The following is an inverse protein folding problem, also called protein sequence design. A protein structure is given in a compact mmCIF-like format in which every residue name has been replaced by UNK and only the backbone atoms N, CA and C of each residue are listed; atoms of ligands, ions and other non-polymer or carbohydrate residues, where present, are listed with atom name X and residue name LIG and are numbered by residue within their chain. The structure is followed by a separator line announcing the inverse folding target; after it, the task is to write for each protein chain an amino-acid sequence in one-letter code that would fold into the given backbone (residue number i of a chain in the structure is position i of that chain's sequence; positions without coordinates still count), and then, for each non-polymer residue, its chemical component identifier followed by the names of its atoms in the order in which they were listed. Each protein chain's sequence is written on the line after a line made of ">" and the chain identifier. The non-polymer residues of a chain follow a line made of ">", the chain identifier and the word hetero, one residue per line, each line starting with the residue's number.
data_IF_928487944368
#
_entry.id   IF_928487944368
#
_cell.length_a   1.000
_cell.length_b   1.000
_cell.length_c   1.000
_cell.angle_alpha   90.00
_cell.angle_beta   90.00
_cell.angle_gamma   90.00
#
_symmetry.space_group_name_H-M   'P 1'
#
loop_
_entity.id
_entity.type
_entity.pdbx_description
1 polymer ?
#
# COMPACT_ATOMS: atom_id res chain seq x y z
N UNK A 1 -30.66 -8.73 -38.40
CA UNK A 1 -30.55 -7.52 -37.14
C UNK A 1 -29.13 -7.73 -36.68
N UNK A 2 -27.93 -8.09 -37.10
CA UNK A 2 -26.85 -8.07 -36.14
C UNK A 2 -25.74 -7.18 -36.73
N UNK A 3 -26.26 -6.43 -38.05
CA UNK A 3 -25.21 -5.40 -38.18
C UNK A 3 -25.30 -4.40 -37.56
N UNK A 4 -26.17 -4.02 -36.73
CA UNK A 4 -26.60 -2.26 -36.10
C UNK A 4 -26.30 -2.65 -34.97
N UNK A 5 -25.47 -3.47 -34.03
CA UNK A 5 -25.07 -3.41 -32.51
C UNK A 5 -23.61 -3.06 -32.83
N UNK A 6 -22.87 -3.62 -33.72
CA UNK A 6 -20.89 -3.58 -33.88
C UNK A 6 -21.03 -1.96 -34.32
N UNK A 7 -21.98 -0.79 -34.73
CA UNK A 7 -21.72 0.15 -35.25
C UNK A 7 -21.92 1.12 -34.16
N UNK A 8 -22.56 0.98 -33.10
CA UNK A 8 -23.12 1.37 -32.15
C UNK A 8 -21.82 1.35 -31.21
N UNK A 9 -20.97 -0.07 -31.04
CA UNK A 9 -20.32 0.16 -30.17
C UNK A 9 -18.76 0.54 -30.59
N UNK A 10 -18.30 0.45 -31.63
CA UNK A 10 -17.40 1.53 -32.66
C UNK A 10 -17.58 3.26 -31.96
N UNK A 11 -18.42 3.87 -31.93
CA UNK A 11 -18.78 4.67 -31.81
C UNK A 11 -18.56 5.23 -30.13
N UNK A 12 -19.11 4.53 -28.92
CA UNK A 12 -18.56 4.68 -27.70
C UNK A 12 -17.24 4.66 -27.36
N UNK A 13 -16.35 3.74 -27.91
CA UNK A 13 -15.07 3.55 -27.87
C UNK A 13 -13.82 4.77 -28.48
N UNK A 14 -14.55 5.07 -29.16
CA UNK A 14 -13.67 6.43 -30.25
C UNK A 14 -14.03 7.64 -29.34
N UNK A 15 -15.34 7.99 -28.06
CA UNK A 15 -15.99 9.03 -27.53
C UNK A 15 -14.82 8.74 -26.26
N UNK A 16 -14.19 7.83 -25.78
CA UNK A 16 -13.80 7.57 -24.56
C UNK A 16 -12.34 8.09 -24.58
N UNK A 17 -11.50 7.75 -25.66
CA UNK A 17 -10.40 7.57 -25.91
C UNK A 17 -10.11 9.70 -26.32
N UNK A 18 -11.32 10.44 -26.67
CA UNK A 18 -10.95 12.07 -26.43
C UNK A 18 -11.00 12.75 -25.34
N UNK A 19 -11.24 12.36 -24.52
CA UNK A 19 -11.12 13.11 -23.08
C UNK A 19 -9.71 12.44 -22.05
N UNK A 20 -9.06 11.62 -23.06
CA UNK A 20 -8.09 11.69 -21.87
C UNK A 20 -6.87 12.61 -21.88
N UNK A 21 -6.60 13.59 -23.19
CA UNK A 21 -5.65 14.63 -23.12
C UNK A 21 -5.47 15.50 -22.40
N UNK A 22 -6.27 15.92 -21.74
CA UNK A 22 -6.18 17.13 -20.71
C UNK A 22 -5.20 17.20 -19.31
N UNK A 23 -5.31 15.86 -18.99
CA UNK A 23 -4.49 15.47 -17.63
C UNK A 23 -3.24 15.35 -17.76
N UNK A 24 -2.77 14.95 -19.03
CA UNK A 24 -0.98 14.43 -19.33
C UNK A 24 -0.41 16.27 -20.03
N UNK A 25 -1.48 16.97 -20.51
CA UNK A 25 -0.69 18.12 -20.90
C UNK A 25 -0.76 19.12 -19.59
N UNK A 26 -1.57 18.72 -18.72
CA UNK A 26 -1.45 19.69 -17.48
C UNK A 26 -0.34 19.72 -16.60
N UNK A 27 -0.05 18.27 -16.80
CA UNK A 27 1.31 17.53 -15.42
C UNK A 27 2.86 18.32 -15.81
N UNK A 28 2.38 18.51 -17.88
CA UNK A 28 3.66 19.07 -18.19
C UNK A 28 3.85 20.40 -18.04
N UNK A 29 2.97 21.21 -17.98
CA UNK A 29 2.75 22.63 -17.94
C UNK A 29 3.01 22.96 -16.40
N UNK A 30 2.12 22.73 -15.46
CA UNK A 30 2.92 22.69 -14.03
C UNK A 30 4.08 21.99 -13.58
N UNK A 31 4.89 21.30 -14.25
CA UNK A 31 6.57 20.96 -14.43
C UNK A 31 6.89 22.35 -14.80
N UNK A 32 6.70 22.52 -16.33
CA UNK A 32 7.77 23.52 -16.78
C UNK A 32 7.33 25.05 -15.80
N UNK A 33 6.25 25.37 -15.34
CA UNK A 33 6.10 26.77 -14.42
C UNK A 33 6.49 26.14 -12.72
N UNK A 34 6.66 25.39 -12.15
CA UNK A 34 7.04 25.10 -11.27
C UNK A 34 8.80 24.66 -11.02
N UNK A 35 9.38 23.91 -12.00
CA UNK A 35 10.68 23.74 -12.10
C UNK A 35 10.80 22.46 -11.08
N UNK A 36 11.56 22.70 -10.11
CA UNK A 36 11.75 21.54 -9.63
C UNK A 36 11.18 21.71 -7.72
N UNK A 37 10.65 22.86 -7.68
CA UNK A 37 9.54 22.93 -6.57
C UNK A 37 8.37 22.24 -6.36
N UNK A 38 8.98 21.27 -5.52
CA UNK A 38 7.71 20.63 -5.08
C UNK A 38 6.04 20.77 -4.55
N UNK A 39 6.34 21.74 -3.73
CA UNK A 39 5.71 22.68 -2.87
C UNK A 39 4.76 23.52 -3.83
N UNK A 40 4.96 23.57 -5.28
CA UNK A 40 4.76 24.68 -6.34
C UNK A 40 3.83 23.17 -7.03
N UNK A 41 4.50 22.44 -7.70
CA UNK A 41 3.78 21.32 -8.27
C UNK A 41 2.46 20.96 -7.30
N UNK A 42 2.75 20.40 -6.67
CA UNK A 42 1.85 19.67 -5.61
C UNK A 42 0.57 21.08 -5.45
N UNK A 43 0.72 22.25 -5.18
CA UNK A 43 -0.22 23.27 -5.65
C UNK A 43 -0.77 23.47 -6.94
N UNK A 44 0.05 22.96 -8.17
CA UNK A 44 -0.76 23.34 -9.37
C UNK A 44 -1.59 22.11 -9.55
N UNK A 45 -1.13 20.72 -9.18
CA UNK A 45 -2.11 19.83 -9.35
C UNK A 45 -3.20 20.01 -8.55
N UNK A 46 -3.29 20.43 -7.54
CA UNK A 46 -4.36 20.83 -6.27
C UNK A 46 -5.44 21.46 -6.39
N UNK A 47 -5.05 22.67 -7.56
CA UNK A 47 -6.40 23.88 -7.85
C UNK A 47 -7.36 23.29 -8.86
N UNK A 48 -7.48 22.21 -9.73
CA UNK A 48 -8.43 21.93 -10.34
C UNK A 48 -9.53 21.11 -10.22
N UNK A 49 -9.65 20.35 -8.46
CA UNK A 49 -10.94 19.46 -8.13
C UNK A 49 -11.54 20.58 -6.71
N UNK A 50 -12.10 21.22 -6.47
CA UNK A 50 -12.87 22.10 -5.98
C UNK A 50 -14.55 22.45 -7.04
N UNK A 51 -15.07 21.08 -6.83
CA UNK A 51 -16.47 21.71 -7.61
C UNK A 51 -16.94 22.81 -6.71
N UNK A 52 -17.61 24.36 -7.57
CA UNK A 52 -18.31 25.51 -6.78
C UNK A 52 -19.55 25.05 -6.25
N UNK A 53 -19.15 25.04 -4.92
CA UNK A 53 -19.79 25.21 -3.83
C UNK A 53 -19.81 25.81 -2.17
N UNK A 54 -20.50 27.16 -2.66
CA UNK A 54 -20.99 27.85 -1.34
C UNK A 54 -20.18 28.89 -0.77
N UNK A 55 -20.06 29.52 -0.52
CA UNK A 55 -19.37 30.80 0.28
C UNK A 55 -19.31 30.49 1.68
N UNK A 56 -17.93 30.25 2.16
CA UNK A 56 -18.07 30.69 3.43
C UNK A 56 -16.60 31.17 3.92
N UNK A 57 -16.81 32.34 3.89
CA UNK A 57 -15.57 33.22 4.19
C UNK A 57 -14.81 32.90 5.50
N UNK A 58 -13.97 31.38 5.84
CA UNK A 58 -12.82 31.66 6.49
C UNK A 58 -11.31 31.81 6.30
N UNK A 59 -10.82 32.70 6.66
CA UNK A 59 -8.97 33.14 6.35
C UNK A 59 -8.56 32.03 6.79
N UNK A 60 -7.56 31.72 6.38
CA UNK A 60 -6.74 30.21 6.85
C UNK A 60 -5.47 31.52 7.94
N UNK A 61 -5.51 30.75 9.43
CA UNK A 61 -4.62 31.15 10.28
C UNK A 61 -3.44 31.33 9.69
N UNK A 62 -2.34 31.67 9.32
CA UNK A 62 -0.98 31.30 9.19
C UNK A 62 -1.02 30.83 10.62
N UNK A 63 -0.14 29.61 10.40
CA UNK A 63 0.63 29.06 11.30
C UNK A 63 1.55 29.65 11.78
N UNK A 64 1.72 30.32 13.02
CA UNK A 64 3.01 30.92 13.85
C UNK A 64 4.23 29.53 13.28
N UNK A 65 4.96 30.31 13.24
CA UNK A 65 6.36 29.85 13.77
C UNK A 65 6.61 29.27 14.77
N UNK A 66 7.21 28.43 15.15
CA UNK A 66 7.52 27.67 16.97
C UNK A 66 8.75 28.64 16.87
N UNK A 67 8.78 29.11 18.05
CA UNK A 67 10.36 30.07 18.83
C UNK A 67 11.34 28.83 18.62
N UNK A 68 12.49 29.36 18.11
CA UNK A 68 14.02 28.65 17.89
C UNK A 68 14.14 28.56 19.16
N UNK A 69 13.87 27.14 20.00
CA UNK A 69 14.69 27.25 21.27
C UNK A 69 14.33 25.69 21.45
N UNK A 70 13.80 24.72 21.13
CA UNK A 70 13.93 23.05 21.14
C UNK A 70 15.32 22.71 20.64
N UNK A 71 16.22 22.06 21.68
CA UNK A 71 17.52 21.40 21.35
C UNK A 71 16.77 20.14 21.90
N UNK A 72 16.44 19.47 20.68
CA UNK A 72 16.20 17.88 20.47
C UNK A 72 17.54 17.15 21.56
N UNK A 73 16.71 16.24 22.29
CA UNK A 73 17.37 14.94 22.93
C UNK A 73 18.20 15.17 22.38
N UNK A 74 19.51 14.71 22.44
CA UNK A 74 20.76 14.31 22.49
C UNK A 74 20.46 12.91 21.81
N UNK A 75 20.44 12.12 20.40
CA UNK A 75 19.94 11.15 20.42
C UNK A 75 20.72 10.04 20.88
N UNK A 76 20.64 8.97 22.14
CA UNK A 76 21.25 7.89 21.95
C UNK A 76 21.48 7.13 21.07
N UNK A 77 23.33 7.49 21.25
CA UNK A 77 24.08 6.89 19.93
C UNK A 77 23.01 5.42 19.87
N UNK A 78 23.35 4.83 18.63
CA UNK A 78 22.91 3.94 18.09
C UNK A 78 23.90 2.37 19.18
N UNK A 79 22.87 1.74 19.94
CA UNK A 79 23.10 1.01 20.84
C UNK A 79 24.41 -0.11 20.21
N UNK A 80 25.18 -0.32 20.43
CA UNK A 80 26.33 -0.79 19.92
C UNK A 80 25.95 -2.35 20.53
N UNK A 81 25.45 -3.26 18.99
CA UNK A 81 25.30 -4.47 18.91
C UNK A 81 25.81 -5.35 20.15
N UNK A 82 25.57 -5.71 21.58
CA UNK A 82 26.04 -6.80 22.43
C UNK A 82 26.08 -7.64 22.27
N UNK A 83 27.19 -7.91 21.49
CA UNK A 83 27.53 -9.74 21.06
C UNK A 83 27.16 -10.66 21.95
N UNK A 84 26.01 -11.11 21.37
CA UNK A 84 25.59 -12.55 22.63
C UNK A 84 24.20 -13.02 21.05
N UNK A 85 24.72 -13.77 19.75
CA UNK A 85 23.89 -14.22 19.04
C UNK A 85 22.84 -15.38 19.54
N UNK A 86 22.31 -15.11 20.54
CA UNK A 86 21.23 -15.98 20.46
C UNK A 86 19.86 -15.63 19.58
N UNK A 87 19.70 -16.22 18.44
CA UNK A 87 18.48 -15.86 17.24
C UNK A 87 17.63 -16.08 17.93
N UNK A 88 17.03 -14.46 18.44
CA UNK A 88 15.73 -14.23 18.84
C UNK A 88 14.48 -15.09 18.37
N UNK A 89 14.27 -16.51 18.39
CA UNK A 89 13.22 -16.91 17.77
C UNK A 89 11.98 -16.40 17.57
N UNK A 90 11.35 -15.57 16.41
CA UNK A 90 10.17 -14.79 16.55
C UNK A 90 9.49 -16.35 16.19
N UNK A 91 8.27 -16.18 17.08
CA UNK A 91 7.15 -16.91 17.33
C UNK A 91 6.72 -17.04 15.54
N UNK A 92 6.54 -18.29 15.09
CA UNK A 92 5.99 -18.58 13.64
C UNK A 92 4.55 -18.27 13.69
N UNK A 93 4.47 -17.39 12.33
CA UNK A 93 2.75 -16.73 12.32
C UNK A 93 1.89 -18.07 11.80
N UNK A 94 0.77 -18.18 12.49
CA UNK A 94 -0.37 -19.47 12.49
C UNK A 94 -1.49 -18.81 11.41
N UNK A 95 -1.87 -17.75 11.82
CA UNK A 95 -2.80 -17.05 11.25
C UNK A 95 -2.61 -15.51 10.86
N UNK A 96 -3.55 -15.10 9.95
CA UNK A 96 -3.72 -13.51 9.78
C UNK A 96 -5.28 -13.14 9.76
N UNK A 97 -5.67 -11.72 9.86
CA UNK A 97 -6.49 -11.42 10.22
C UNK A 97 -6.71 -10.06 9.75
N UNK A 98 -7.73 -9.24 9.92
CA UNK A 98 -7.59 -7.62 9.64
C UNK A 98 -8.16 -6.75 10.50
N UNK A 99 -7.79 -5.74 10.35
CA UNK A 99 -8.26 -4.51 11.65
C UNK A 99 -8.49 -3.12 10.61
N UNK A 100 -8.93 -2.17 11.37
CA UNK A 100 -9.56 -0.90 11.09
C UNK A 100 -8.28 0.22 11.65
N UNK A 101 -7.72 0.72 10.42
CA UNK A 101 -6.46 1.92 10.66
C UNK A 101 -7.50 3.11 10.76
N UNK A 102 -7.54 3.47 12.29
CA UNK A 102 -8.45 4.82 12.61
C UNK A 102 -7.58 6.27 12.30
N UNK A 103 -6.21 6.33 12.11
CA UNK A 103 -5.52 7.24 12.67
C UNK A 103 -3.63 6.57 12.46
N UNK A 104 -2.98 7.09 12.28
CA UNK A 104 -1.70 6.70 12.24
C UNK A 104 -0.97 6.26 13.28
N UNK A 105 -0.34 5.81 14.05
CA UNK A 105 -0.19 5.27 15.20
C UNK A 105 -0.76 4.93 16.02
N UNK A 106 -1.84 4.67 15.63
CA UNK A 106 -3.24 3.80 16.29
C UNK A 106 -3.38 2.12 16.25
N UNK A 107 -2.20 1.53 15.82
CA UNK A 107 -2.01 -0.22 15.40
C UNK A 107 -2.44 -0.82 17.00
N UNK A 108 -2.81 -1.83 17.29
CA UNK A 108 -2.90 -2.27 18.05
C UNK A 108 -0.92 -2.91 18.42
N UNK A 109 -0.54 -2.67 19.19
CA UNK A 109 0.63 -3.75 19.95
C UNK A 109 0.45 -5.52 19.97
N UNK A 110 1.50 -6.00 19.96
CA UNK A 110 1.84 -7.51 19.97
C UNK A 110 1.21 -8.48 18.80
N UNK A 111 1.20 -7.69 17.67
CA UNK A 111 0.97 -8.47 16.38
C UNK A 111 2.25 -9.07 15.80
N UNK A 112 2.41 -10.51 15.70
CA UNK A 112 3.56 -11.24 15.17
C UNK A 112 4.11 -10.08 13.95
N UNK A 113 3.26 -9.59 12.66
CA UNK A 113 3.42 -8.97 11.26
C UNK A 113 2.29 -7.80 11.62
N UNK A 114 2.88 -6.98 10.50
CA UNK A 114 1.90 -5.96 10.82
C UNK A 114 1.84 -5.37 9.17
N UNK A 115 0.69 -5.81 8.21
CA UNK A 115 0.47 -5.77 7.08
C UNK A 115 -0.39 -4.36 6.28
N UNK A 116 -0.34 -3.43 5.35
CA UNK A 116 -1.09 -2.19 5.35
C UNK A 116 -1.50 -2.54 4.23
N UNK A 117 -3.28 -2.62 3.57
CA UNK A 117 -3.59 -2.91 2.50
C UNK A 117 -3.58 -0.96 2.25
N UNK A 118 -3.14 -0.61 1.31
CA UNK A 118 -3.52 0.97 0.78
C UNK A 118 -3.86 0.60 -1.00
N UNK A 119 -5.45 1.09 -0.57
CA UNK A 119 -5.98 1.78 -1.73
C UNK A 119 -5.98 3.32 -2.47
N UNK A 120 -5.29 3.72 -3.19
CA UNK A 120 -4.56 4.77 -3.53
C UNK A 120 -6.04 5.75 -4.03
N UNK A 121 -7.07 5.25 -4.64
CA UNK A 121 -8.57 5.69 -5.47
C UNK A 121 -9.54 4.56 -5.37
N UNK A 122 -10.92 4.92 -5.12
CA UNK A 122 -12.41 3.95 -5.21
C UNK A 122 -12.24 3.71 -6.33
N UNK A 123 -12.25 2.80 -6.86
CA UNK A 123 -12.14 2.03 -8.33
C UNK A 123 -12.62 0.75 -7.77
N UNK A 124 -13.31 -0.34 -8.95
CA UNK A 124 -13.89 -1.67 -9.16
C UNK A 124 -12.72 -2.29 -8.77
N UNK A 125 -11.61 -2.32 -9.29
CA UNK A 125 -10.38 -2.59 -8.42
C UNK A 125 -9.97 -2.50 -7.31
N UNK A 126 -10.24 -1.50 -6.30
CA UNK A 126 -9.84 -2.03 -4.87
C UNK A 126 -11.09 -2.63 -4.51
N UNK A 127 -12.10 -2.50 -4.83
CA UNK A 127 -13.35 -3.09 -4.50
C UNK A 127 -13.10 -4.43 -4.65
N UNK A 128 -12.51 -5.27 -5.62
CA UNK A 128 -12.30 -6.51 -6.24
C UNK A 128 -11.51 -7.09 -5.03
N UNK A 129 -10.44 -6.37 -4.89
CA UNK A 129 -9.00 -6.94 -3.71
C UNK A 129 -9.56 -6.71 -2.44
N UNK A 130 -10.39 -5.59 -1.97
CA UNK A 130 -10.76 -5.26 -0.74
C UNK A 130 -11.78 -6.78 -0.18
N UNK A 131 -12.98 -7.11 -1.20
CA UNK A 131 -13.58 -8.27 -1.13
C UNK A 131 -13.04 -9.63 -0.91
N UNK A 132 -12.02 -9.79 -1.78
CA UNK A 132 -11.16 -11.02 -1.33
C UNK A 132 -10.94 -11.21 0.26
N UNK A 133 -10.24 -10.12 0.37
CA UNK A 133 -9.01 -9.58 1.64
C UNK A 133 -10.07 -10.17 2.62
N UNK A 134 -11.43 -9.56 2.78
CA UNK A 134 -11.91 -9.42 3.63
C UNK A 134 -13.00 -10.93 3.94
N UNK A 135 -13.23 -11.15 2.73
CA UNK A 135 -14.18 -12.57 2.66
C UNK A 135 -12.84 -14.03 2.90
N UNK A 136 -11.46 -13.69 2.88
CA UNK A 136 -10.43 -14.66 3.32
C UNK A 136 -9.95 -14.64 4.53
N UNK A 137 -9.70 -13.61 5.63
CA UNK A 137 -9.46 -13.27 6.56
C UNK A 137 -10.50 -12.69 7.66
N UNK A 138 -10.66 -13.71 8.45
CA UNK A 138 -11.43 -12.57 9.67
C UNK A 138 -10.89 -11.57 10.26
N UNK A 139 -11.89 -10.62 11.00
CA UNK A 139 -11.68 -10.10 11.79
C UNK A 139 -10.86 -10.10 12.75
N UNK A 140 -9.56 -9.20 13.27
CA UNK A 140 -8.88 -9.59 14.59
C UNK A 140 -9.46 -9.74 15.99
N UNK A 141 -10.91 -9.30 16.15
CA UNK A 141 -11.86 -9.36 17.71
C UNK A 141 -12.15 -11.12 17.48
N UNK A 142 -12.11 -11.48 15.79
CA UNK A 142 -12.69 -13.32 15.99
C UNK A 142 -11.68 -14.35 16.38
N UNK A 143 -10.52 -13.57 16.31
CA UNK A 143 -9.59 -14.85 15.91
C UNK A 143 -9.37 -15.20 17.19
N UNK A 144 -9.04 -16.14 18.02
CA UNK A 144 -8.47 -16.53 19.20
C UNK A 144 -6.73 -16.75 18.96
N UNK A 145 -6.33 -16.86 17.98
CA UNK A 145 -5.01 -17.00 18.54
C UNK A 145 -4.37 -16.43 19.31
N UNK A 146 -2.68 -15.80 20.04
CA UNK A 146 -1.62 -15.37 20.15
C UNK A 146 -1.54 -14.43 19.57
N UNK A 147 -1.65 -12.79 19.44
CA UNK A 147 -1.37 -11.79 18.31
C UNK A 147 0.35 -11.86 18.53
N UNK A 148 1.18 -12.21 18.99
CA UNK A 148 2.52 -12.69 18.69
C UNK A 148 2.63 -13.84 17.17
N UNK A 149 1.41 -14.36 16.84
CA UNK A 149 1.26 -15.45 16.10
C UNK A 149 0.08 -15.02 14.48
N UNK A 150 -0.17 -13.68 14.82
CA UNK A 150 -0.95 -13.49 13.56
C UNK A 150 -0.56 -12.38 12.79
N UNK A 151 -0.19 -12.29 11.22
CA UNK A 151 -0.17 -11.23 10.73
C UNK A 151 -1.47 -10.28 10.58
N UNK A 152 -1.05 -8.96 10.99
CA UNK A 152 -2.64 -7.89 10.94
C UNK A 152 -2.72 -7.16 10.04
N UNK A 153 -3.64 -7.60 9.08
CA UNK A 153 -4.19 -6.31 8.09
C UNK A 153 -4.49 -5.54 8.47
N UNK A 154 -4.31 -3.94 8.55
CA UNK A 154 -4.48 -2.87 8.61
C UNK A 154 -5.13 -2.18 7.31
N UNK A 155 -6.46 -2.09 7.25
CA UNK A 155 -7.23 -1.18 6.42
C UNK A 155 -7.36 0.20 7.13
N UNK A 156 -7.22 1.34 6.48
CA UNK A 156 -7.01 2.37 6.77
C UNK A 156 -8.63 3.36 6.66
N UNK A 157 -9.30 3.46 7.59
CA UNK A 157 -10.59 3.91 7.95
C UNK A 157 -10.40 5.51 8.23
N UNK A 158 -11.50 6.56 8.44
CA UNK A 158 -12.02 7.51 8.79
C UNK A 158 -12.20 7.47 10.33
N UNK A 159 -11.67 8.32 11.03
CA UNK A 159 -11.85 8.30 12.38
C UNK A 159 -13.54 8.32 12.95
N UNK A 160 -14.52 8.53 12.22
CA UNK A 160 -16.11 8.52 12.15
C UNK A 160 -16.18 6.90 11.87
N UNK A 161 -15.28 6.03 11.46
CA UNK A 161 -15.84 4.38 11.34
C UNK A 161 -15.27 3.57 12.31
N UNK A 162 -14.65 4.25 12.98
CA UNK A 162 -14.73 3.79 15.03
C UNK A 162 -15.82 2.83 15.26
N UNK A 163 -15.22 1.84 15.30
CA UNK A 163 -16.25 0.75 16.06
C UNK A 163 -17.13 0.06 14.69
N UNK A 164 -17.00 0.25 13.34
CA UNK A 164 -17.57 0.03 12.84
C UNK A 164 -17.18 -1.67 12.85
N UNK A 165 -18.48 -2.61 12.97
CA UNK A 165 -18.39 -4.45 12.64
C UNK A 165 -17.55 -4.93 11.68
N UNK A 166 -17.18 -5.97 11.96
CA UNK A 166 -16.75 -6.73 11.05
C UNK A 166 -17.66 -7.00 9.66
N UNK A 167 -16.81 -7.11 8.35
CA UNK A 167 -17.63 -7.76 7.31
C UNK A 167 -17.97 -8.84 7.55
N UNK A 168 -19.12 -9.72 7.19
CA UNK A 168 -19.49 -11.33 6.90
C UNK A 168 -18.91 -11.72 5.80
N UNK A 169 -18.00 -13.04 5.92
CA UNK A 169 -17.19 -13.24 4.89
C UNK A 169 -17.50 -13.87 3.46
N UNK A 170 -19.72 -13.25 3.47
CA UNK A 170 -19.94 -13.18 2.17
C UNK A 170 -20.40 -11.99 2.15
N UNK A 171 -19.49 -10.77 2.25
CA UNK A 171 -19.86 -9.83 1.65
C UNK A 171 -20.19 -9.39 0.63
N UNK A 172 -20.95 -8.31 0.04
CA UNK A 172 -21.20 -8.27 -1.34
C UNK A 172 -20.44 -7.25 -1.76
N UNK A 173 -20.28 -6.97 -3.13
CA UNK A 173 -19.43 -5.84 -3.98
C UNK A 173 -20.02 -4.65 -3.58
N UNK A 174 -21.02 -4.90 -3.51
CA UNK A 174 -21.81 -3.34 -3.18
C UNK A 174 -21.78 -2.31 -2.27
N UNK A 175 -22.07 -3.31 -0.89
CA UNK A 175 -21.13 -2.97 0.40
C UNK A 175 -19.89 -2.75 0.33
N UNK A 176 -18.64 -3.11 0.09
CA UNK A 176 -17.65 -3.00 0.15
C UNK A 176 -17.67 -1.64 -0.75
N UNK A 177 -18.09 -1.28 -2.01
CA UNK A 177 -18.32 0.09 -2.75
C UNK A 177 -18.77 1.17 -1.68
N UNK A 178 -19.58 0.77 -1.31
CA UNK A 178 -20.36 1.78 0.27
C UNK A 178 -19.04 1.80 0.90
N UNK A 179 -18.66 1.27 1.90
CA UNK A 179 -17.14 1.10 2.54
C UNK A 179 -16.55 2.26 1.92
N UNK A 180 -15.72 1.67 0.94
CA UNK A 180 -14.58 2.29 0.47
C UNK A 180 -14.82 3.89 0.23
N UNK A 181 -16.38 4.59 -0.49
CA UNK A 181 -16.78 5.46 -0.21
C UNK A 181 -17.30 6.66 1.17
N UNK A 182 -17.34 5.65 2.06
CA UNK A 182 -18.13 6.37 2.88
C UNK A 182 -17.01 5.86 4.26
N UNK A 183 -15.91 5.23 4.21
CA UNK A 183 -15.40 4.70 5.85
C UNK A 183 -14.01 4.70 5.48
N UNK A 184 -13.74 4.03 3.91
CA UNK A 184 -11.90 4.06 3.87
C UNK A 184 -11.45 5.55 4.05
N UNK A 185 -9.87 5.35 4.55
CA UNK A 185 -9.16 7.15 4.27
C UNK A 185 -8.24 6.93 3.09
N UNK A 186 -8.65 7.83 1.92
CA UNK A 186 -8.06 7.27 0.87
C UNK A 186 -6.51 8.43 1.47
N UNK A 187 -7.01 9.70 1.87
CA UNK A 187 -5.53 10.49 2.70
C UNK A 187 -4.81 9.51 3.68
N UNK A 188 -4.95 8.66 4.30
CA UNK A 188 -4.49 7.62 5.23
C UNK A 188 -3.09 6.93 4.60
N UNK A 189 -4.22 6.31 3.35
CA UNK A 189 -3.75 5.33 2.76
C UNK A 189 -2.53 5.91 1.51
N UNK A 190 -2.77 7.05 1.33
CA UNK A 190 -1.39 7.53 0.39
C UNK A 190 -0.55 8.60 1.01
N UNK A 191 -0.63 8.51 2.79
CA UNK A 191 0.25 8.82 3.39
C UNK A 191 1.15 7.58 3.90
N UNK A 192 0.51 6.79 3.70
CA UNK A 192 1.17 5.67 4.10
C UNK A 192 2.58 5.07 2.96
N UNK A 193 2.08 5.81 1.66
CA UNK A 193 2.83 5.53 0.41
C UNK A 193 4.03 6.64 0.35
N UNK A 194 3.53 7.80 0.64
CA UNK A 194 4.49 8.93 0.79
C UNK A 194 5.64 8.80 1.66
N UNK A 195 5.26 8.09 2.78
CA UNK A 195 6.30 7.39 4.25
C UNK A 195 7.29 6.76 3.37
N UNK A 196 6.70 5.74 2.82
CA UNK A 196 7.53 5.03 2.24
C UNK A 196 8.82 5.41 1.09
N UNK A 197 7.97 6.49 0.51
CA UNK A 197 8.63 6.94 -0.61
C UNK A 197 9.66 8.42 -0.05
N UNK A 198 9.47 8.93 1.09
CA UNK A 198 10.27 10.21 1.54
C UNK A 198 11.95 9.51 1.86
N UNK A 199 12.21 8.59 2.01
CA UNK A 199 13.69 7.56 1.71
C UNK A 199 13.53 6.51 1.52
N UNK A 200 12.95 6.27 -0.09
CA UNK A 200 13.05 4.72 -0.61
C UNK A 200 14.20 3.92 -0.44
N UNK A 201 14.18 2.75 0.81
CA UNK A 201 15.26 1.60 0.18
C UNK A 201 14.95 1.47 -1.10
N UNK A 202 16.36 0.83 -2.10
CA UNK A 202 16.50 1.05 -3.37
C UNK A 202 15.81 0.05 -4.09
N UNK A 203 15.46 -1.45 -3.49
CA UNK A 203 13.84 -1.95 -3.27
C UNK A 203 13.23 -1.40 -4.54
N UNK A 204 12.42 -0.06 -3.62
CA UNK A 204 11.33 0.43 -3.94
C UNK A 204 11.20 1.89 -4.99
N UNK A 205 13.15 2.43 -4.82
CA UNK A 205 12.94 3.34 -5.41
C UNK A 205 12.19 3.59 -6.88
N UNK A 206 12.38 3.06 -7.70
CA UNK A 206 12.14 2.86 -8.61
C UNK A 206 10.39 2.73 -8.78
N UNK A 207 9.55 2.31 -8.01
CA UNK A 207 7.95 3.00 -7.76
C UNK A 207 7.80 4.11 -6.95
N UNK A 208 8.94 4.53 -6.47
CA UNK A 208 8.56 5.87 -5.84
C UNK A 208 9.06 6.74 -6.63
N UNK A 209 9.71 6.45 -7.95
CA UNK A 209 9.66 7.72 -9.38
C UNK A 209 8.55 7.37 -9.95
N UNK A 210 7.32 6.61 -10.32
CA UNK A 210 6.24 6.65 -10.73
C UNK A 210 4.63 6.82 -10.31
N UNK A 211 4.05 6.73 -11.01
CA UNK A 211 2.42 7.58 -10.40
C UNK A 211 2.24 5.96 -9.68
N UNK A 212 2.30 6.51 -8.57
CA UNK A 212 1.30 5.53 -7.36
C UNK A 212 -0.14 5.77 -6.98
N UNK A 213 -0.97 5.87 -8.00
CA UNK A 213 -2.34 5.91 -8.36
C UNK A 213 -2.82 4.47 -9.18
N UNK A 214 -2.20 3.50 -9.21
CA UNK A 214 -2.48 2.30 -9.70
C UNK A 214 -2.69 1.05 -8.86
N UNK A 215 -2.13 0.97 -7.79
CA UNK A 215 -2.64 0.16 -6.65
C UNK A 215 -3.76 -1.00 -7.44
N UNK A 216 -3.93 -1.76 -6.14
CA UNK A 216 -3.69 -2.13 -4.72
C UNK A 216 -2.41 -1.90 -4.42
N UNK A 217 -1.90 -2.03 -3.05
CA UNK A 217 -0.52 -1.98 -2.59
C UNK A 217 -0.57 -2.50 -1.38
N UNK A 218 0.35 -3.38 -1.01
CA UNK A 218 0.51 -4.08 0.33
C UNK A 218 1.83 -3.84 1.03
N UNK A 219 1.79 -3.08 2.21
CA UNK A 219 3.19 -3.02 3.12
C UNK A 219 3.27 -4.16 3.99
N UNK A 220 3.99 -4.97 4.30
CA UNK A 220 4.48 -6.11 5.27
C UNK A 220 5.53 -5.67 6.02
N UNK A 221 5.31 -5.58 7.24
CA UNK A 221 6.69 -5.44 8.19
C UNK A 221 6.18 -6.39 9.90
N UNK A 222 7.79 -6.35 9.98
CA UNK A 222 7.91 -6.81 11.93
C UNK A 222 7.73 -6.16 12.82
N UNK A 223 7.48 -4.42 12.30
CA UNK A 223 7.16 -4.02 13.60
C UNK A 223 5.99 -2.92 13.12
N UNK A 224 5.41 -1.66 13.85
CA UNK A 224 4.13 -0.53 13.25
C UNK A 224 4.86 0.14 12.59
N UNK A 225 4.66 0.65 11.39
CA UNK A 225 4.92 1.78 10.74
C UNK A 225 5.10 2.76 11.13
N UNK A 226 4.28 3.18 12.38
CA UNK A 226 4.46 4.72 13.11
C UNK A 226 5.43 5.06 14.15
N UNK A 227 6.22 3.81 14.11
CA UNK A 227 7.46 3.47 15.00
C UNK A 227 8.75 3.82 13.99
N UNK A 228 8.38 4.17 12.96
CA UNK A 228 9.72 4.04 12.07
C UNK A 228 9.50 4.99 10.66
N UNK A 229 10.76 5.95 11.07
CA UNK A 229 11.25 7.40 10.27
C UNK A 229 12.55 7.13 9.91
N UNK A 230 13.40 6.66 9.10
CA UNK A 230 12.67 6.16 7.80
C UNK A 230 12.29 4.84 8.12
N UNK A 231 11.59 3.79 7.22
CA UNK A 231 11.44 2.56 6.98
C UNK A 231 12.58 1.95 7.00
N UNK A 232 12.88 0.98 7.62
CA UNK A 232 14.20 0.24 7.37
C UNK A 232 13.60 -1.23 6.77
N UNK A 233 15.16 -1.71 6.03
CA UNK A 233 14.94 -2.96 5.91
C UNK A 233 14.72 -3.97 7.25
N UNK A 234 14.31 -5.20 6.94
CA UNK A 234 13.25 -6.08 6.28
C UNK A 234 12.12 -5.42 6.14
N UNK A 235 11.61 -5.22 4.61
CA UNK A 235 10.00 -5.04 4.43
C UNK A 235 9.75 -5.91 3.41
N UNK A 236 8.08 -6.45 3.41
CA UNK A 236 7.95 -7.25 2.43
C UNK A 236 6.66 -5.91 1.52
N UNK A 237 7.24 -5.43 0.18
CA UNK A 237 6.02 -4.51 -0.57
C UNK A 237 5.54 -4.80 -1.88
N UNK A 238 4.46 -4.91 -1.71
CA UNK A 238 3.52 -5.46 -3.32
C UNK A 238 2.59 -4.56 -3.91
N UNK A 239 3.45 -4.25 -5.39
CA UNK A 239 2.83 -3.61 -6.03
C UNK A 239 1.75 -5.07 -7.08
N UNK A 240 0.91 -4.53 -6.82
CA UNK A 240 -0.68 -5.14 -7.74
C UNK A 240 -1.32 -4.32 -9.00
N UNK A 241 -0.67 -2.93 -9.31
CA UNK A 241 -1.30 -2.26 -9.74
C UNK A 241 -1.38 -3.45 -11.60
N UNK A 242 -0.91 -3.87 -11.97
CA UNK A 242 -0.91 -4.69 -13.25
C UNK A 242 -1.39 -6.27 -13.29
N UNK A 243 -1.75 -6.36 -11.80
CA UNK A 243 -2.07 -7.77 -11.68
C UNK A 243 -3.68 -8.23 -11.71
N UNK A 244 -4.38 -8.86 -12.68
CA UNK A 244 -5.92 -8.89 -13.05
C UNK A 244 -6.95 -8.95 -11.50
N UNK A 245 -7.60 -8.43 -12.09
CA UNK A 245 -8.90 -8.54 -10.42
C UNK A 245 -9.39 -10.24 -10.05
N UNK A 246 -9.50 -10.53 -11.31
CA UNK A 246 -9.43 -12.24 -10.93
C UNK A 246 -8.72 -13.08 -10.65
N UNK A 247 -7.20 -12.47 -10.55
CA UNK A 247 -6.23 -13.47 -9.70
C UNK A 247 -6.13 -12.83 -8.20
N UNK A 248 -6.98 -11.70 -7.65
CA UNK A 248 -6.61 -11.47 -6.34
C UNK A 248 -6.98 -12.57 -5.66
N UNK A 249 -8.38 -13.69 -5.75
CA UNK A 249 -7.80 -14.61 -4.59
C UNK A 249 -7.15 -15.69 -4.74
N UNK A 250 -6.16 -15.59 -5.77
CA UNK A 250 -5.53 -16.41 -5.98
C UNK A 250 -4.42 -16.13 -5.44
N UNK A 251 -3.81 -14.53 -5.55
CA UNK A 251 -2.59 -13.50 -4.75
C UNK A 251 -3.07 -13.33 -3.24
N UNK A 252 -4.43 -13.93 -2.79
CA UNK A 252 -4.67 -13.56 -1.10
C UNK A 252 -4.25 -14.82 -0.71
N UNK A 253 -4.55 -15.83 -1.33
CA UNK A 253 -3.97 -17.25 -0.71
C UNK A 253 -2.61 -17.45 -0.65
N UNK A 254 -1.88 -17.15 -1.71
CA UNK A 254 -0.32 -17.49 -1.82
C UNK A 254 0.27 -16.23 -0.79
N UNK A 255 -0.64 -15.09 -0.66
CA UNK A 255 -0.05 -14.17 0.53
C UNK A 255 0.41 -14.55 1.68
N UNK A 256 -1.14 -15.10 2.36
CA UNK A 256 -1.57 -15.99 3.49
C UNK A 256 -0.69 -17.38 3.66
N UNK A 257 0.15 -17.46 2.91
CA UNK A 257 1.00 -18.93 3.07
C UNK A 257 2.19 -18.44 3.25
N UNK A 258 2.70 -17.42 2.39
CA UNK A 258 3.65 -16.93 2.99
C UNK A 258 3.80 -16.11 4.04
N UNK A 259 2.92 -15.05 4.53
CA UNK A 259 3.30 -15.08 5.72
C UNK A 259 3.44 -15.66 7.35
N UNK A 260 2.83 -16.83 7.13
CA UNK A 260 3.64 -18.01 7.72
C UNK A 260 4.20 -19.02 7.87
N UNK A 261 5.51 -18.27 7.45
CA UNK A 261 6.90 -18.82 6.91
C UNK A 261 7.60 -18.25 7.92
N UNK A 262 8.83 -19.17 9.18
CA UNK A 262 9.21 -18.84 9.92
C UNK A 262 10.20 -17.40 9.49
N UNK A 263 10.79 -17.36 8.13
CA UNK A 263 11.79 -16.77 7.30
C UNK A 263 10.85 -15.68 6.25
N UNK A 264 9.76 -15.01 6.58
CA UNK A 264 8.69 -14.42 5.76
C UNK A 264 9.59 -12.59 5.50
N UNK A 265 11.04 -12.76 5.86
CA UNK A 265 11.68 -12.12 5.60
C UNK A 265 12.89 -12.31 5.12
N UNK A 266 13.21 -13.27 4.78
CA UNK A 266 14.47 -13.61 3.83
C UNK A 266 14.21 -13.73 2.48
N UNK A 267 15.06 -12.37 2.05
CA UNK A 267 14.90 -12.07 0.59
C UNK A 267 15.19 -13.15 -0.72
N UNK A 268 15.54 -13.86 0.00
CA UNK A 268 15.57 -14.99 -1.57
C UNK A 268 14.92 -16.01 -1.65
N UNK A 269 13.84 -16.07 -0.38
CA UNK A 269 12.90 -16.87 -0.49
C UNK A 269 11.69 -16.29 -0.69
N UNK A 270 11.53 -15.26 -0.95
CA UNK A 270 10.46 -13.99 -1.52
C UNK A 270 10.83 -13.89 -2.86
N UNK A 271 11.66 -13.72 -3.32
CA UNK A 271 12.07 -14.26 -5.03
C UNK A 271 10.71 -15.31 -5.11
N UNK A 272 11.59 -16.81 -4.26
CA UNK A 272 10.55 -18.04 -4.42
C UNK A 272 8.85 -17.51 -4.43
N UNK A 273 8.46 -16.29 -3.81
CA UNK A 273 6.80 -15.63 -3.77
C UNK A 273 6.85 -14.92 -4.90
N UNK A 274 7.84 -14.40 -4.93
CA UNK A 274 7.62 -13.68 -6.47
C UNK A 274 7.85 -14.56 -8.15
N UNK A 275 8.33 -15.79 -7.64
CA UNK A 275 7.93 -16.79 -8.54
C UNK A 275 6.88 -17.25 -8.56
N UNK A 276 6.19 -17.46 -7.50
CA UNK A 276 5.08 -18.37 -7.37
C UNK A 276 3.57 -17.23 -7.41
N UNK A 277 3.79 -16.04 -7.72
CA UNK A 277 2.77 -15.41 -8.21
C UNK A 277 3.12 -15.18 -9.15
N UNK A 278 4.07 -15.12 -10.14
CA UNK A 278 4.39 -15.28 -11.85
C UNK A 278 3.67 -15.97 -12.06
N UNK A 279 4.34 -17.28 -11.45
CA UNK A 279 3.62 -18.67 -11.89
C UNK A 279 1.80 -18.96 -11.73
N UNK A 280 1.70 -18.39 -10.77
CA UNK A 280 -0.29 -18.08 -10.34
C UNK A 280 -0.55 -17.24 -11.86
N UNK A 281 0.34 -16.00 -11.86
CA UNK A 281 -0.33 -14.90 -13.00
C UNK A 281 -0.08 -15.64 -14.38
N UNK A 282 0.96 -16.53 -14.84
CA UNK A 282 1.62 -16.83 -16.14
C UNK A 282 0.51 -18.16 -16.54
N UNK A 283 0.07 -18.93 -14.91
CA UNK A 283 -1.38 -19.99 -15.06
C UNK A 283 -2.27 -19.70 -15.74
N UNK A 284 -2.81 -18.37 -15.14
CA UNK A 284 -3.90 -18.02 -15.42
C UNK A 284 -3.52 -17.01 -16.39
N UNK A 285 -2.52 -17.14 -17.06
CA UNK A 285 -2.59 -16.75 -18.72
C UNK A 285 -2.31 -17.67 -19.23
N UNK A 286 -2.98 -18.51 -19.59
CA UNK A 286 -3.32 -19.58 -21.09
C UNK A 286 -4.08 -18.80 -21.84
N UNK A 287 -3.59 -17.07 -21.85
CA UNK A 287 -3.83 -16.14 -23.32
C UNK A 287 -2.97 -15.47 -22.85
N UNK A 288 -1.47 -16.00 -23.61
CA UNK A 288 -0.32 -15.43 -24.46
C UNK A 288 -0.26 -13.74 -25.01
N UNK A 289 0.93 -13.28 -24.27
CA UNK A 289 1.49 -12.23 -24.60
C UNK A 289 1.06 -10.70 -24.12
N UNK A 290 1.63 -10.05 -23.52
CA UNK A 290 3.41 -10.26 -22.81
C UNK A 290 3.12 -9.93 -21.43
N UNK A 291 3.43 -10.93 -20.29
CA UNK A 291 3.09 -10.69 -19.22
C UNK A 291 4.99 -10.94 -18.41
N UNK A 292 5.69 -11.13 -18.93
CA UNK A 292 7.33 -11.50 -18.31
C UNK A 292 8.07 -9.54 -17.31
N UNK A 293 7.30 -8.92 -18.19
CA UNK A 293 7.55 -7.30 -17.47
C UNK A 293 6.70 -7.17 -16.32
N UNK A 294 5.69 -7.72 -15.69
CA UNK A 294 5.04 -7.52 -15.00
C UNK A 294 5.14 -8.06 -13.69
N UNK A 295 5.88 -9.33 -14.48
CA UNK A 295 6.26 -10.07 -13.08
C UNK A 295 7.38 -10.02 -12.34
N UNK A 296 8.17 -9.38 -12.83
CA UNK A 296 9.67 -8.53 -12.23
C UNK A 296 9.37 -7.74 -10.86
N UNK A 297 8.15 -6.62 -11.12
CA UNK A 297 8.10 -5.25 -10.72
C UNK A 297 6.89 -5.83 -9.30
N UNK A 298 6.45 -6.83 -9.01
CA UNK A 298 5.37 -7.07 -7.79
C UNK A 298 6.04 -7.03 -6.38
N UNK A 299 6.95 -7.75 -6.32
CA UNK A 299 7.30 -8.00 -5.27
C UNK A 299 8.29 -7.13 -5.08
N UNK A 300 8.54 -5.97 -3.70
CA UNK A 300 9.74 -5.24 -3.45
C UNK A 300 10.52 -5.85 -2.46
N UNK A 301 11.28 -6.08 -2.03
CA UNK A 301 12.24 -6.59 -0.79
C UNK A 301 13.40 -5.65 -0.41
N UNK A 302 13.46 -5.24 0.74
CA UNK A 302 14.61 -4.59 0.96
C UNK A 302 15.81 -5.56 1.79
N UNK A 303 17.08 -5.90 1.67
CA UNK A 303 17.60 -6.09 2.56
C UNK A 303 18.40 -5.44 3.49
N UNK A 304 18.20 -5.42 4.94
CA UNK A 304 19.29 -4.61 5.41
C UNK A 304 20.86 -5.22 5.01
N UNK A 305 21.91 -4.19 4.65
CA UNK A 305 23.12 -4.86 4.32
C UNK A 305 23.30 -4.81 5.59
N UNK A 306 24.52 -6.33 5.55
CA UNK A 306 25.47 -6.40 6.79
C UNK A 306 26.46 -5.81 6.50
N UNK A 307 26.72 -4.45 6.87
CA UNK A 307 28.14 -4.19 7.22
C UNK A 307 28.91 -4.97 7.31
N UNK A 308 29.66 -5.65 6.03
CA UNK A 308 30.97 -6.58 6.51
C UNK A 308 32.25 -5.74 7.24
N UNK A 309 31.79 -5.42 8.61
CA UNK A 309 33.11 -4.78 9.45
C UNK A 309 33.97 -6.23 9.46
N UNK A 310 35.01 -6.09 8.28
CA UNK A 310 36.28 -7.17 7.94
C UNK A 310 37.29 -6.00 8.86
N UNK A 311 37.98 -6.13 10.07
CA UNK A 311 38.88 -5.05 10.25
C UNK A 311 40.40 -5.18 9.24
N UNK A 312 40.93 -4.14 9.37
CA UNK A 312 42.38 -4.55 8.45
C UNK A 312 43.11 -4.76 9.53
N UNK A 313 44.02 -5.69 8.68
CA UNK A 313 44.77 -6.40 9.68
C UNK A 313 46.13 -4.97 9.79
#
# INVERSE_FOLDING_TARGET
>A
MECAVVRQFILVLALLFISAPALADRASECRRQCAEDAACFQRCMGYAYRPHSGFGRYAPRAYRRAPPSYSPPKAAGPSEPSGGGGSVTRPSILGTAYDYLYAPGAETTGYGLYSYVILPRPNDRAVAFLRELIGRFPAASEVASPKERINILYIPTKAGARGQGAFPADVEQSVVKTFLTKNYDFAMARRLLFHLCDKPAPAVAQLCENDLSGGPYLLTYATKISELSPLPPPFLFVDLTNVRPRAFPLFVAAYAAQVKRPDFSDGARLADLNLHVANILLTAADWVQPVSAAVADIAHFAEAKKSDGEPPK
#
